data_IF_489834215371
#
_entry.id   IF_489834215371
#
_cell.length_a   1.000
_cell.length_b   1.000
_cell.length_c   1.000
_cell.angle_alpha   90.00
_cell.angle_beta   90.00
_cell.angle_gamma   90.00
#
_symmetry.space_group_name_H-M   'P 1'
#
loop_
_entity.id
_entity.type
_entity.pdbx_description
1 polymer ?
#
# COMPACT_ATOMS: atom_id res chain seq x y z
N UNK A 1 0.90 -7.52 21.91
CA UNK A 1 -0.29 -8.01 21.76
C UNK A 1 -0.67 -8.25 20.60
N UNK A 2 -1.44 -9.28 20.76
CA UNK A 2 -2.54 -9.72 19.59
C UNK A 2 -3.10 -8.40 19.28
N UNK A 3 -3.04 -8.57 18.01
CA UNK A 3 -3.82 -7.60 17.48
C UNK A 3 -5.60 -8.30 17.21
N UNK A 4 -5.92 -8.41 18.38
CA UNK A 4 -7.38 -8.72 18.36
C UNK A 4 -8.30 -8.75 16.24
N UNK A 5 -8.46 -10.11 16.55
CA UNK A 5 -9.40 -10.43 15.23
C UNK A 5 -9.94 -10.04 14.93
N UNK A 6 -10.32 -8.48 14.60
CA UNK A 6 -11.50 -7.54 14.64
C UNK A 6 -11.66 -7.78 12.75
N UNK A 7 -12.10 -8.33 11.87
CA UNK A 7 -12.70 -8.13 10.24
C UNK A 7 -11.64 -6.76 10.13
N UNK A 8 -11.33 -5.95 9.26
CA UNK A 8 -11.44 -4.60 8.42
C UNK A 8 -12.56 -3.82 8.41
N UNK A 9 -13.28 -4.30 7.84
CA UNK A 9 -14.80 -3.67 8.02
C UNK A 9 -15.57 -3.24 9.64
N UNK A 10 -15.32 -4.06 10.16
CA UNK A 10 -15.39 -3.59 11.84
C UNK A 10 -14.89 -2.43 12.37
N UNK A 11 -13.74 -1.62 11.79
CA UNK A 11 -13.22 -0.93 11.93
C UNK A 11 -13.67 0.42 12.01
N UNK A 12 -13.37 1.70 12.15
CA UNK A 12 -13.67 2.69 11.72
C UNK A 12 -12.30 3.47 10.38
N UNK A 13 -12.41 4.63 9.73
CA UNK A 13 -11.61 5.17 8.78
C UNK A 13 -10.37 5.66 9.84
N UNK A 14 -10.52 6.33 11.07
CA UNK A 14 -9.82 6.67 12.15
C UNK A 14 -8.91 5.55 12.60
N UNK A 15 -9.56 4.01 12.89
CA UNK A 15 -8.84 2.72 13.56
C UNK A 15 -7.96 2.45 12.25
N UNK A 16 -8.62 1.97 10.68
CA UNK A 16 -7.79 1.66 9.68
C UNK A 16 -6.90 2.75 9.28
N UNK A 17 -6.44 4.27 9.23
CA UNK A 17 -5.15 5.14 9.55
C UNK A 17 -5.07 4.80 11.02
N UNK A 18 -5.05 4.87 11.50
CA UNK A 18 -3.95 4.74 12.78
C UNK A 18 -2.64 3.11 12.90
N UNK A 19 -3.46 2.08 12.36
CA UNK A 19 -2.76 0.86 11.75
C UNK A 19 -2.26 1.02 10.88
N UNK A 20 -2.73 1.58 9.96
CA UNK A 20 -1.40 1.45 8.52
C UNK A 20 -0.24 2.42 9.26
N UNK A 21 -0.35 3.96 9.89
CA UNK A 21 0.42 4.91 10.15
C UNK A 21 1.26 4.18 10.95
N UNK A 22 0.74 2.93 12.32
CA UNK A 22 1.83 2.39 13.28
C UNK A 22 2.45 1.56 12.56
N UNK A 23 1.95 0.55 11.28
CA UNK A 23 2.87 -0.39 10.84
C UNK A 23 3.78 0.30 9.61
N UNK A 24 3.36 1.56 9.08
CA UNK A 24 4.54 2.46 8.40
C UNK A 24 5.76 2.69 9.31
N UNK A 25 5.66 2.94 10.37
CA UNK A 25 6.65 3.53 11.53
C UNK A 25 7.25 2.31 11.49
N UNK A 26 6.83 1.14 11.91
CA UNK A 26 8.06 -0.14 11.87
C UNK A 26 8.61 -0.51 10.88
N UNK A 27 7.74 -0.49 9.81
CA UNK A 27 8.25 -1.21 8.25
C UNK A 27 8.73 0.22 7.39
N UNK A 28 8.17 0.66 7.47
CA UNK A 28 8.97 2.44 6.39
C UNK A 28 8.70 2.37 5.07
N UNK A 29 7.74 1.10 4.56
CA UNK A 29 7.64 1.04 2.85
C UNK A 29 6.49 -0.28 3.18
N UNK A 30 6.19 0.37 1.54
CA UNK A 30 4.54 -0.80 1.58
C UNK A 30 5.18 -1.52 0.55
N UNK A 31 5.37 -2.65 0.23
CA UNK A 31 5.78 -3.91 -1.15
C UNK A 31 4.91 -3.87 -2.40
N UNK A 32 4.82 -2.56 -3.31
CA UNK A 32 3.97 -3.34 -4.25
C UNK A 32 4.42 -4.16 -5.24
N UNK A 33 4.09 -5.63 -5.26
CA UNK A 33 4.22 -6.27 -6.22
C UNK A 33 3.30 -6.43 -7.32
N UNK A 34 3.47 -6.69 -8.25
CA UNK A 34 2.82 -6.89 -10.08
C UNK A 34 3.05 -8.23 -10.47
N UNK A 35 2.53 -8.86 -10.32
CA UNK A 35 2.63 -10.49 -10.89
C UNK A 35 2.41 -9.93 -12.24
N UNK A 36 3.23 -11.02 -12.86
CA UNK A 36 3.09 -11.14 -14.53
C UNK A 36 1.89 -11.30 -14.85
N UNK A 37 1.33 -11.80 -16.02
CA UNK A 37 0.47 -11.82 -16.67
C UNK A 37 -0.02 -13.80 -16.30
N UNK A 38 1.40 -14.37 -16.06
CA UNK A 38 0.70 -16.09 -15.94
C UNK A 38 0.34 -16.36 -14.92
N UNK A 39 0.74 -15.21 -13.73
CA UNK A 39 -0.21 -15.92 -12.03
C UNK A 39 -1.19 -15.65 -11.96
N UNK A 40 -1.83 -14.46 -13.15
CA UNK A 40 -3.58 -14.49 -13.70
C UNK A 40 -4.50 -16.03 -14.19
N UNK A 41 -3.35 -16.62 -15.16
CA UNK A 41 -3.64 -17.60 -16.12
C UNK A 41 -3.27 -18.89 -15.65
N UNK A 42 -2.18 -18.85 -14.83
CA UNK A 42 -1.60 -20.54 -14.06
C UNK A 42 -1.77 -20.92 -13.07
N UNK A 43 -2.77 -22.09 -12.76
CA UNK A 43 -2.11 -22.15 -10.84
C UNK A 43 -0.94 -22.40 -10.43
N UNK A 44 -0.14 -23.16 -11.43
CA UNK A 44 0.93 -22.90 -11.29
C UNK A 44 1.89 -22.33 -10.97
N UNK A 45 1.87 -21.28 -11.50
CA UNK A 45 2.59 -20.10 -11.38
C UNK A 45 1.53 -18.84 -10.14
N UNK A 46 0.66 -19.01 -10.03
CA UNK A 46 -0.29 -18.60 -8.55
C UNK A 46 0.78 -19.40 -7.44
N UNK A 47 0.62 -20.47 -7.53
CA UNK A 47 0.93 -20.81 -6.56
C UNK A 47 2.75 -20.65 -5.82
N UNK A 48 3.62 -20.65 -7.47
CA UNK A 48 5.00 -20.26 -7.14
C UNK A 48 5.08 -18.51 -6.63
N UNK A 49 3.88 -18.02 -7.06
CA UNK A 49 3.80 -16.42 -6.74
C UNK A 49 3.50 -16.68 -5.36
N UNK A 50 2.77 -17.03 -4.76
CA UNK A 50 1.69 -17.46 -3.15
C UNK A 50 3.33 -17.89 -2.06
N UNK A 51 3.51 -19.02 -2.81
CA UNK A 51 5.13 -19.48 -1.93
C UNK A 51 6.15 -18.67 -1.52
N UNK A 52 6.54 -17.83 -3.13
CA UNK A 52 7.75 -16.32 -2.83
C UNK A 52 7.42 -15.49 -2.52
N UNK A 53 6.09 -15.19 -2.18
CA UNK A 53 5.59 -14.14 -0.35
C UNK A 53 5.30 -14.65 0.46
N UNK A 54 4.91 -16.18 0.60
CA UNK A 54 5.33 -16.40 1.61
C UNK A 54 6.83 -16.61 2.91
N UNK A 55 7.59 -16.80 2.00
CA UNK A 55 9.11 -16.68 2.44
C UNK A 55 9.17 -15.00 2.87
N UNK A 56 8.71 -14.31 1.98
CA UNK A 56 9.23 -12.48 2.70
C UNK A 56 7.97 -11.74 4.17
N UNK A 57 6.89 -13.25 4.09
CA UNK A 57 5.91 -12.81 5.16
C UNK A 57 6.58 -13.46 6.44
N UNK A 58 7.20 -14.62 6.02
CA UNK A 58 7.77 -15.13 7.25
C UNK A 58 8.97 -14.39 7.57
N UNK A 59 9.59 -13.54 6.72
CA UNK A 59 10.61 -12.75 6.82
C UNK A 59 10.51 -11.26 7.65
N UNK A 60 9.34 -10.91 7.91
CA UNK A 60 8.25 -10.21 8.64
C UNK A 60 7.66 -8.56 7.47
N UNK A 61 7.54 -9.27 6.41
CA UNK A 61 6.90 -8.18 5.84
C UNK A 61 5.42 -7.92 6.68
N UNK A 62 4.67 -6.61 6.35
CA UNK A 62 3.63 -5.88 7.04
C UNK A 62 2.56 -5.46 6.20
N UNK A 63 2.97 -5.44 5.21
CA UNK A 63 2.42 -4.23 4.30
C UNK A 63 2.78 -4.30 2.80
N UNK A 64 1.07 -5.38 1.97
CA UNK A 64 1.45 -5.76 0.53
C UNK A 64 0.49 -4.74 0.13
N UNK A 65 0.87 -4.11 -1.38
CA UNK A 65 0.10 -3.83 -2.61
C UNK A 65 0.02 -4.61 -4.00
N UNK A 66 -1.05 -5.18 -4.50
CA UNK A 66 -1.19 -5.33 -5.55
C UNK A 66 -2.16 -4.48 -6.38
N UNK A 67 -1.76 -4.39 -7.89
CA UNK A 67 -2.19 -3.59 -8.54
C UNK A 67 -3.88 -4.10 -8.52
N UNK A 68 -4.60 -3.41 -8.66
CA UNK A 68 -6.04 -3.56 -9.31
C UNK A 68 -6.54 -3.63 -10.79
N UNK A 69 -6.29 -4.61 -11.03
CA UNK A 69 -7.68 -4.50 -12.88
C UNK A 69 -8.38 -5.25 -13.15
N UNK A 70 -9.58 -5.17 -13.66
CA UNK A 70 -11.08 -5.51 -13.96
C UNK A 70 -10.82 -6.88 -14.63
N UNK A 71 -10.79 -8.26 -13.30
CA UNK A 71 -10.42 -9.23 -13.82
C UNK A 71 -10.53 -10.44 -12.60
N UNK A 72 -11.77 -11.67 -12.80
CA UNK A 72 -12.10 -12.71 -11.74
C UNK A 72 -10.73 -13.24 -11.03
N UNK A 73 -9.47 -13.29 -12.39
CA UNK A 73 -8.32 -14.16 -11.43
C UNK A 73 -7.91 -12.95 -10.73
N UNK A 74 -7.92 -11.86 -11.08
CA UNK A 74 -7.46 -10.74 -9.89
C UNK A 74 -8.08 -11.12 -8.25
N UNK A 75 -9.73 -10.96 -8.55
CA UNK A 75 -10.42 -11.43 -7.24
C UNK A 75 -9.93 -12.96 -6.44
N UNK A 76 -10.11 -14.31 -7.17
CA UNK A 76 -8.91 -15.58 -6.70
C UNK A 76 -7.72 -15.02 -6.14
N UNK A 77 -7.08 -14.37 -6.23
CA UNK A 77 -5.45 -13.70 -6.31
C UNK A 77 -5.70 -13.54 -4.81
N UNK A 78 -6.37 -12.39 -4.90
CA UNK A 78 -6.84 -11.64 -3.90
C UNK A 78 -7.20 -12.34 -2.97
N UNK A 79 -8.54 -13.42 -2.65
CA UNK A 79 -9.26 -13.65 -1.87
C UNK A 79 -7.85 -14.93 -1.53
N UNK A 80 -6.81 -15.50 -1.95
CA UNK A 80 -6.33 -16.64 -1.55
C UNK A 80 -4.74 -16.36 -1.09
N UNK A 81 -4.39 -14.78 -0.83
CA UNK A 81 -3.69 -13.89 -0.14
C UNK A 81 -4.34 -13.61 1.05
N UNK A 82 -5.47 -12.77 0.79
CA UNK A 82 -6.09 -12.44 2.19
C UNK A 82 -6.68 -13.67 3.32
N UNK A 83 -6.49 -15.18 2.81
CA UNK A 83 -6.91 -16.10 3.45
C UNK A 83 -5.46 -16.58 4.01
N UNK A 84 -4.38 -17.01 3.13
CA UNK A 84 -3.21 -17.41 3.42
C UNK A 84 -2.50 -16.57 4.46
N UNK A 85 -2.76 -14.97 4.61
CA UNK A 85 -2.03 -14.17 5.30
C UNK A 85 -2.98 -13.00 6.23
N UNK A 86 -3.60 -13.86 7.16
CA UNK A 86 -5.04 -12.73 7.71
C UNK A 86 -4.37 -11.49 8.72
N UNK A 87 -2.74 -11.61 8.72
CA UNK A 87 -1.93 -10.46 9.47
C UNK A 87 -1.35 -9.34 8.95
N UNK A 88 -1.37 -9.89 7.17
CA UNK A 88 -1.12 -9.05 6.64
C UNK A 88 -1.82 -7.94 6.34
N UNK A 89 -1.18 -6.55 5.85
CA UNK A 89 -2.32 -5.39 5.81
C UNK A 89 -1.85 -5.95 4.04
N UNK A 90 -2.68 -6.09 3.71
CA UNK A 90 -3.13 -6.07 1.97
C UNK A 90 -3.89 -5.09 1.57
N UNK A 91 -3.23 -4.36 0.46
CA UNK A 91 -4.40 -3.34 -0.23
C UNK A 91 -4.28 -3.67 -1.79
N UNK A 92 -5.08 -2.50 -2.54
CA UNK A 92 -4.87 -2.87 -3.37
C UNK A 92 -4.21 -1.56 -4.36
N UNK A 93 -3.90 -1.20 -5.20
CA UNK A 93 -2.88 -0.23 -5.91
C UNK A 93 -3.70 0.39 -7.42
N UNK A 94 -3.41 1.52 -7.74
CA UNK A 94 -4.06 2.11 -8.85
C UNK A 94 -5.89 1.97 -9.26
N UNK A 95 -6.19 2.38 -8.14
CA UNK A 95 -7.87 2.46 -7.99
C UNK A 95 -8.21 3.02 -9.21
N UNK A 96 -9.04 3.44 -10.32
CA UNK A 96 -9.89 4.21 -10.75
C UNK A 96 -10.81 3.93 -11.29
N UNK A 97 -11.70 3.32 -10.55
CA UNK A 97 -13.36 3.63 -10.28
C UNK A 97 -14.02 3.01 -9.34
N UNK A 98 -15.21 3.21 -8.97
CA UNK A 98 -15.98 2.47 -7.99
C UNK A 98 -15.86 1.06 -7.89
N UNK A 99 -16.07 0.21 -8.97
CA UNK A 99 -15.62 -1.20 -9.25
C UNK A 99 -14.82 -1.66 -8.32
N UNK A 100 -13.26 -1.00 -9.00
CA UNK A 100 -12.33 -1.38 -8.14
C UNK A 100 -12.20 -0.80 -6.43
N UNK A 101 -13.13 0.01 -5.72
CA UNK A 101 -13.33 0.19 -4.47
C UNK A 101 -14.15 -1.13 -3.93
N UNK A 102 -15.33 -1.42 -4.84
CA UNK A 102 -16.37 -2.56 -4.60
C UNK A 102 -15.63 -3.72 -4.42
N UNK A 103 -14.54 -4.10 -5.23
CA UNK A 103 -13.80 -5.71 -5.39
C UNK A 103 -12.68 -5.56 -3.94
N UNK A 104 -12.15 -4.24 -3.39
CA UNK A 104 -11.54 -4.25 -2.38
C UNK A 104 -11.98 -4.78 -0.87
N UNK A 105 -13.65 -3.73 -0.94
CA UNK A 105 -14.56 -3.81 -0.06
C UNK A 105 -14.86 -5.53 -0.02
N UNK A 106 -15.23 -6.06 -0.69
CA UNK A 106 -15.89 -7.81 -1.70
C UNK A 106 -14.78 -8.28 -0.11
N UNK A 107 -13.58 -8.22 -0.50
CA UNK A 107 -12.33 -9.04 0.01
C UNK A 107 -11.58 -8.40 1.46
N UNK A 108 -12.59 -7.58 2.04
CA UNK A 108 -11.98 -7.04 3.19
C UNK A 108 -10.67 -6.50 2.89
N UNK A 109 -10.20 -5.62 1.98
CA UNK A 109 -8.77 -5.33 1.82
C UNK A 109 -8.64 -4.12 3.00
N UNK A 110 -7.28 -3.76 3.44
CA UNK A 110 -7.29 -3.43 4.56
C UNK A 110 -7.05 -1.70 3.81
N UNK A 111 -7.03 -1.34 3.13
CA UNK A 111 -6.72 0.03 2.36
C UNK A 111 -7.10 -0.03 0.41
N UNK A 112 -6.73 1.12 -0.36
CA UNK A 112 -6.71 0.79 -1.06
C UNK A 112 -5.45 2.45 -2.06
N UNK A 113 -4.74 2.52 -3.01
CA UNK A 113 -4.31 3.62 -3.32
C UNK A 113 -4.34 4.35 -4.55
N UNK A 114 -5.82 5.18 -4.84
CA UNK A 114 -5.60 6.08 -6.22
C UNK A 114 -4.46 6.36 -6.81
N UNK A 115 -4.37 6.02 -8.26
CA UNK A 115 -3.77 6.43 -8.96
C UNK A 115 -3.24 8.46 -9.02
N UNK A 116 -4.04 8.77 -8.96
CA UNK A 116 -4.37 10.29 -9.14
C UNK A 116 -5.73 10.80 -8.31
N UNK A 117 -5.91 12.14 -7.81
CA UNK A 117 -7.12 12.78 -7.44
C UNK A 117 -8.38 12.22 -8.30
N UNK A 118 -8.81 11.94 -7.04
CA UNK A 118 -10.06 12.33 -7.63
C UNK A 118 -11.28 11.87 -6.61
N UNK A 119 -11.97 12.93 -6.58
CA UNK A 119 -12.70 13.34 -5.40
C UNK A 119 -14.26 12.62 -5.24
N UNK A 120 -14.82 12.03 -6.16
CA UNK A 120 -15.94 11.43 -6.37
C UNK A 120 -15.44 10.16 -5.51
N UNK A 121 -14.30 8.85 -6.38
CA UNK A 121 -13.81 8.41 -5.95
C UNK A 121 -13.80 8.27 -3.90
N UNK A 122 -12.97 9.28 -4.26
CA UNK A 122 -12.69 9.34 -2.02
C UNK A 122 -14.11 9.46 -1.26
N UNK A 123 -14.62 10.23 -2.45
CA UNK A 123 -16.23 10.58 -1.59
C UNK A 123 -17.21 9.25 -0.89
N UNK A 124 -17.32 8.39 -2.21
CA UNK A 124 -17.58 7.29 -2.15
C UNK A 124 -16.83 5.94 -1.09
N UNK A 125 -15.34 5.95 -1.38
CA UNK A 125 -14.76 5.45 -0.14
C UNK A 125 -14.88 5.48 0.91
N UNK A 126 -15.20 7.02 1.24
CA UNK A 126 -15.48 7.73 3.06
C UNK A 126 -17.12 7.30 3.27
N UNK A 127 -18.06 6.76 2.02
CA UNK A 127 -19.43 6.87 2.29
C UNK A 127 -19.22 5.42 3.01
N UNK A 128 -18.60 4.05 2.08
CA UNK A 128 -18.33 2.49 2.53
C UNK A 128 -17.75 2.89 3.61
N UNK A 129 -16.99 3.84 4.33
CA UNK A 129 -16.17 2.88 5.29
C UNK A 129 -14.60 2.77 5.22
N UNK A 130 -13.81 2.87 3.92
CA UNK A 130 -13.11 2.28 3.24
C UNK A 130 -12.00 3.25 3.04
N UNK A 131 -10.28 2.43 3.16
CA UNK A 131 -9.61 3.67 3.24
C UNK A 131 -9.32 3.39 2.00
N UNK A 132 -9.47 4.76 1.46
CA UNK A 132 -8.62 5.06 -0.02
C UNK A 132 -7.75 5.84 0.38
N UNK A 133 -6.23 6.18 -0.09
CA UNK A 133 -5.31 6.91 0.04
C UNK A 133 -5.25 7.63 -1.21
N UNK A 134 -5.82 9.28 -1.42
CA UNK A 134 -5.75 9.51 -2.73
C UNK A 134 -3.97 9.74 -3.12
N UNK A 135 -3.84 9.78 -4.54
CA UNK A 135 -2.50 9.87 -5.54
C UNK A 135 -2.94 12.04 -5.74
N UNK A 136 -1.49 12.20 -5.61
CA UNK A 136 -1.34 13.57 -5.86
C UNK A 136 -0.18 13.87 -7.06
N UNK A 137 -0.08 14.58 -8.19
CA UNK A 137 0.99 14.09 -9.01
C UNK A 137 1.13 15.80 -9.05
N UNK A 138 -0.05 16.92 -8.29
CA UNK A 138 0.67 18.04 -8.07
C UNK A 138 0.17 19.18 -6.96
N UNK A 139 0.83 20.31 -6.89
CA UNK A 139 -0.25 21.06 -5.75
C UNK A 139 -1.40 21.34 -6.08
N UNK A 140 -1.82 21.30 -6.62
CA UNK A 140 -3.65 21.96 -6.83
C UNK A 140 -4.25 20.42 -6.64
N UNK A 141 -3.84 19.31 -6.59
CA UNK A 141 -4.30 18.54 -6.24
C UNK A 141 -4.23 17.92 -4.91
N UNK A 142 -2.88 18.59 -4.30
CA UNK A 142 -2.49 18.11 -3.02
C UNK A 142 -3.73 19.20 -1.84
N UNK A 143 -3.63 20.68 -2.88
CA UNK A 143 -4.82 21.71 -2.36
C UNK A 143 -6.08 21.32 -1.65
N UNK A 144 -6.95 20.75 -2.69
CA UNK A 144 -8.14 20.09 -3.26
C UNK A 144 -8.38 18.97 -1.83
N UNK A 145 -7.22 17.69 -2.09
CA UNK A 145 -7.69 16.69 -1.26
C UNK A 145 -7.47 17.24 0.56
N UNK A 146 -6.86 18.40 0.65
CA UNK A 146 -6.73 18.75 1.83
C UNK A 146 -7.74 19.55 2.58
N UNK A 147 -8.23 20.08 1.53
CA UNK A 147 -9.63 20.59 1.62
C UNK A 147 -11.00 19.18 1.81
N UNK A 148 -10.81 18.43 1.47
CA UNK A 148 -11.37 17.43 1.92
C UNK A 148 -11.00 16.45 3.20
N UNK A 149 -10.20 17.16 3.87
CA UNK A 149 -9.44 16.44 4.88
C UNK A 149 -8.90 15.28 5.35
N UNK A 150 -8.40 14.97 4.11
CA UNK A 150 -7.47 13.92 3.80
C UNK A 150 -6.16 13.90 5.04
N UNK A 151 -5.88 12.56 5.67
CA UNK A 151 -4.74 12.33 6.61
C UNK A 151 -3.81 11.89 6.05
N UNK A 152 -4.14 11.36 4.81
CA UNK A 152 -2.57 10.58 4.64
C UNK A 152 -3.48 10.68 2.71
N UNK A 153 -1.77 11.01 2.39
CA UNK A 153 -2.07 10.96 0.51
C UNK A 153 -0.71 10.40 0.09
N UNK A 154 -0.52 10.22 -0.86
CA UNK A 154 0.45 9.19 -1.87
C UNK A 154 0.93 10.67 -2.88
N UNK A 155 2.17 10.49 -2.88
CA UNK A 155 2.62 11.68 -3.43
C UNK A 155 3.47 10.76 -4.96
N UNK A 156 3.04 10.94 -6.05
CA UNK A 156 3.57 10.38 -6.99
C UNK A 156 3.70 11.33 -8.30
N UNK A 157 5.00 11.17 -8.58
CA UNK A 157 6.12 10.88 -8.53
C UNK A 157 6.72 11.68 -7.25
N UNK A 158 7.67 10.40 -6.49
CA UNK A 158 8.16 11.45 -4.92
C UNK A 158 9.42 12.22 -5.28
N UNK A 159 9.78 12.65 -6.74
CA UNK A 159 10.79 13.69 -6.87
C UNK A 159 10.11 14.92 -7.43
N UNK A 160 8.79 14.93 -7.14
CA UNK A 160 7.88 15.97 -7.58
C UNK A 160 8.71 17.10 -6.31
N UNK A 161 9.21 18.36 -6.70
CA UNK A 161 10.31 19.34 -5.69
C UNK A 161 8.88 20.26 -5.73
N UNK A 162 8.09 20.71 -6.21
CA UNK A 162 7.07 21.68 -5.73
C UNK A 162 5.85 20.74 -4.32
N UNK A 163 5.88 19.71 -4.60
CA UNK A 163 5.17 19.00 -3.13
C UNK A 163 6.34 18.70 -2.19
N UNK A 164 7.40 18.29 -2.33
CA UNK A 164 8.92 18.40 -1.54
C UNK A 164 8.49 19.33 -0.90
N UNK A 165 8.92 20.17 -0.90
CA UNK A 165 8.86 22.28 -0.20
C UNK A 165 8.06 22.31 0.54
N UNK A 166 6.81 21.89 0.37
CA UNK A 166 5.63 21.91 1.26
C UNK A 166 5.21 21.06 2.12
N UNK A 167 5.87 19.17 1.78
CA UNK A 167 5.92 18.46 2.81
C UNK A 167 5.37 18.48 4.55
N UNK A 168 6.64 19.81 5.15
CA UNK A 168 6.62 19.77 6.58
C UNK A 168 5.86 21.02 6.86
N UNK A 169 4.99 21.38 5.75
CA UNK A 169 3.63 22.25 5.93
C UNK A 169 2.60 21.94 6.46
N UNK A 170 2.86 20.18 6.41
CA UNK A 170 1.65 19.90 6.67
C UNK A 170 1.53 18.61 7.67
N UNK A 171 2.09 18.86 8.68
CA UNK A 171 2.46 17.99 9.74
C UNK A 171 1.36 17.16 10.26
N UNK A 172 0.18 17.53 10.26
CA UNK A 172 -1.03 16.67 10.11
C UNK A 172 -1.39 16.21 9.24
N UNK A 173 -0.82 15.67 8.08
CA UNK A 173 -1.22 15.36 7.00
C UNK A 173 0.71 14.03 6.94
N UNK A 174 0.16 12.75 6.95
CA UNK A 174 0.97 11.46 6.81
C UNK A 174 1.16 11.64 4.75
N UNK A 175 2.49 11.78 4.46
CA UNK A 175 2.87 11.18 3.40
C UNK A 175 3.13 10.16 2.98
N UNK A 176 2.95 9.38 1.52
CA UNK A 176 3.40 8.20 1.50
C UNK A 176 4.22 8.50 0.11
N UNK A 177 5.60 8.23 -0.43
CA UNK A 177 5.71 8.41 -1.16
C UNK A 177 6.17 7.13 -2.57
N UNK A 178 5.73 7.47 -3.56
CA UNK A 178 5.75 6.64 -4.81
C UNK A 178 6.72 7.01 -5.95
N UNK A 179 7.49 6.34 -6.83
CA UNK A 179 7.40 6.21 -8.04
C UNK A 179 9.16 5.84 -7.86
N UNK A 180 9.74 4.91 -8.47
CA UNK A 180 11.25 4.23 -8.74
C UNK A 180 11.72 4.36 -8.31
N UNK A 181 11.09 4.33 -6.67
CA UNK A 181 12.33 3.96 -5.22
C UNK A 181 12.69 2.66 -5.03
N UNK A 182 14.37 3.01 -5.00
CA UNK A 182 15.56 2.11 -4.90
C UNK A 182 15.13 1.57 -2.95
N UNK A 183 15.54 0.23 -2.95
CA UNK A 183 15.70 0.21 -1.48
C UNK A 183 16.47 0.82 -0.68
N UNK A 184 17.43 1.36 -0.83
CA UNK A 184 18.65 1.77 -0.40
C UNK A 184 17.87 3.24 -0.33
N UNK A 185 16.79 3.69 -0.94
CA UNK A 185 16.73 5.32 -0.59
C UNK A 185 15.24 4.81 0.36
N UNK A 186 14.96 4.09 1.07
CA UNK A 186 13.93 4.25 1.88
C UNK A 186 14.40 5.27 3.24
N UNK A 187 15.50 5.17 3.77
CA UNK A 187 15.48 6.06 5.02
C UNK A 187 16.19 7.69 4.33
N UNK A 188 16.56 7.25 3.16
CA UNK A 188 16.73 9.11 2.76
C UNK A 188 14.61 9.92 3.03
N UNK A 189 14.26 9.11 2.53
CA UNK A 189 12.95 9.67 1.64
C UNK A 189 12.03 9.79 3.43
N UNK A 190 12.26 9.03 4.69
CA UNK A 190 12.03 9.23 5.47
C UNK A 190 12.40 10.28 6.28
N UNK A 191 13.34 10.51 6.33
CA UNK A 191 14.17 11.98 6.85
C UNK A 191 13.66 12.63 5.92
N UNK A 192 13.71 12.96 4.98
CA UNK A 192 12.36 14.02 3.93
C UNK A 192 10.91 14.30 4.93
N UNK A 193 10.56 13.52 5.71
CA UNK A 193 9.18 13.48 6.32
C UNK A 193 8.28 12.70 5.95
N UNK A 194 9.01 11.43 5.13
CA UNK A 194 7.17 10.98 4.51
C UNK A 194 7.19 9.80 5.67
N UNK A 195 5.47 9.21 5.82
CA UNK A 195 5.80 8.12 6.37
C UNK A 195 5.73 7.11 5.88
N UNK A 196 5.98 6.26 4.99
CA UNK A 196 6.62 5.55 4.27
C UNK A 196 6.71 5.56 2.95
N UNK A 197 7.34 4.92 1.67
CA UNK A 197 7.52 4.75 0.70
C UNK A 197 6.86 3.70 0.08
N UNK A 198 6.20 3.53 -1.43
CA UNK A 198 6.19 2.33 -1.90
C UNK A 198 7.47 1.91 -3.00
N UNK A 199 7.76 0.58 -2.49
CA UNK A 199 9.13 0.02 -3.13
C UNK A 199 8.34 -1.01 -4.10
N UNK A 200 8.16 -0.74 -5.33
CA UNK A 200 7.93 -1.13 -7.03
C UNK A 200 8.52 -2.01 -7.53
N UNK A 201 8.81 -2.16 -8.47
CA UNK A 201 10.10 -3.44 -9.54
C UNK A 201 11.07 -3.08 -9.34
N UNK A 202 11.66 -2.36 -8.05
CA UNK A 202 12.86 -2.69 -7.06
C UNK A 202 12.59 -3.26 -6.46
N UNK A 203 11.71 -3.66 -5.57
CA UNK A 203 11.45 -4.65 -5.11
C UNK A 203 10.85 -6.09 -5.51
N UNK A 204 10.03 -5.91 -6.99
CA UNK A 204 9.08 -7.17 -7.20
C UNK A 204 9.41 -6.80 -8.91
N UNK A 205 9.96 -7.89 -9.49
CA UNK A 205 10.35 -7.32 -10.85
C UNK A 205 8.99 -7.96 -11.94
N UNK A 206 8.39 -8.65 -10.94
CA UNK A 206 7.09 -9.60 -12.11
C UNK A 206 7.36 -10.63 -12.06
N UNK A 207 8.56 -11.24 -11.57
CA UNK A 207 8.60 -12.87 -11.74
C UNK A 207 9.12 -13.25 -10.13
N UNK A 208 10.30 -12.38 -9.37
CA UNK A 208 10.65 -12.69 -8.20
C UNK A 208 11.14 -11.56 -7.56
N UNK A 209 11.31 -11.37 -6.45
CA UNK A 209 11.76 -10.82 -4.88
C UNK A 209 13.00 -10.39 -4.86
N UNK A 210 13.66 -8.78 -5.24
CA UNK A 210 15.37 -8.13 -5.08
C UNK A 210 15.34 -9.25 -3.35
N UNK A 211 16.72 -9.59 -3.62
CA UNK A 211 17.43 -9.87 -2.36
C UNK A 211 17.46 -8.92 -1.11
N UNK A 212 17.47 -7.76 -1.58
CA UNK A 212 17.80 -6.84 -0.63
C UNK A 212 16.68 -6.55 0.18
N UNK A 213 15.10 -6.63 0.10
CA UNK A 213 14.48 -7.04 0.67
C UNK A 213 14.36 -7.64 1.53
N UNK A 214 14.65 -9.24 1.53
CA UNK A 214 15.13 -9.81 3.02
C UNK A 214 15.92 -9.12 3.21
N UNK A 215 17.20 -8.59 3.16
CA UNK A 215 17.73 -8.03 4.29
C UNK A 215 17.48 -6.87 4.84
N UNK A 216 16.43 -6.12 4.44
CA UNK A 216 15.65 -4.98 4.82
C UNK A 216 15.62 -5.71 6.20
N UNK A 217 14.52 -6.65 5.81
CA UNK A 217 13.67 -6.60 6.69
C UNK A 217 13.96 -7.77 7.80
N UNK A 218 15.01 -8.39 7.78
CA UNK A 218 15.98 -8.88 8.81
C UNK A 218 16.81 -8.16 9.67
N UNK A 219 17.09 -6.69 9.49
CA UNK A 219 17.68 -5.83 10.14
C UNK A 219 16.83 -5.23 10.97
N UNK A 220 15.66 -5.05 10.36
CA UNK A 220 14.23 -4.49 11.47
C UNK A 220 13.86 -5.91 12.95
N UNK A 221 13.79 -6.40 12.12
CA UNK A 221 13.33 -8.07 13.06
C UNK A 221 14.59 -8.03 14.39
N UNK A 222 15.69 -7.42 14.17
CA UNK A 222 16.82 -7.16 15.00
C UNK A 222 16.71 -6.16 16.01
N UNK A 223 16.08 -5.37 15.81
CA UNK A 223 16.02 -4.37 16.09
C UNK A 223 14.35 -4.03 17.29
N UNK A 224 13.95 -5.30 17.10
CA UNK A 224 12.37 -4.82 17.86
C UNK A 224 12.10 -6.16 18.65
N UNK A 225 13.88 -6.84 19.08
CA UNK A 225 14.00 -8.17 19.39
C UNK A 225 14.64 -7.72 20.93
#
# INVERSE_FOLDING_TARGET
MPITCKNNSDRTLKEKINILKKTLAIQSFILLARPNDNVYKSEIAKKKFIQDLTLIVEKGLLILEIPWFDNENWLDLMSDLRSKFPYLLIGSASLINKKSIDDSLKLDLNFSMMRTWNKDLFTYSKKNNYLLIPGMTGIKDLQEAISYKCSMIKIFPIANKDILLNINKYNHISFVGAGDIAINDINKFKSLGYQGVVVGSKGYDGEKFDPKIFELLNIKRQQYK
#
